data_IF_419156343886
#
_entry.id   IF_419156343886
#
_cell.length_a   1.000
_cell.length_b   1.000
_cell.length_c   1.000
_cell.angle_alpha   90.00
_cell.angle_beta   90.00
_cell.angle_gamma   90.00
#
_symmetry.space_group_name_H-M   'P 1'
#
loop_
_entity.id
_entity.type
_entity.pdbx_description
1 polymer ?
#
# COMPACT_ATOMS: atom_id res chain seq x y z
N UNK A 1 -3.65 -20.47 -45.44
CA UNK A 1 -1.93 -20.87 -44.16
C UNK A 1 -0.98 -20.17 -43.59
N UNK A 2 -1.19 -19.44 -42.72
CA UNK A 2 -0.27 -18.92 -41.90
C UNK A 2 0.75 -19.34 -40.84
N UNK A 3 1.38 -18.77 -40.55
CA UNK A 3 2.88 -19.39 -39.23
C UNK A 3 2.96 -18.13 -38.21
N UNK A 4 3.13 -18.40 -37.01
CA UNK A 4 3.24 -17.86 -35.95
C UNK A 4 4.58 -17.73 -35.61
N UNK A 5 5.22 -17.15 -35.28
CA UNK A 5 6.87 -17.58 -34.88
C UNK A 5 7.10 -17.18 -33.54
N UNK A 6 7.83 -17.81 -32.01
CA UNK A 6 7.66 -17.35 -30.84
C UNK A 6 9.40 -17.80 -30.65
N UNK A 7 10.21 -16.89 -30.38
CA UNK A 7 11.46 -17.32 -29.43
C UNK A 7 12.04 -19.18 -29.66
N UNK A 8 11.78 -19.25 -30.97
CA UNK A 8 12.21 -21.22 -31.08
C UNK A 8 11.11 -21.68 -31.20
N UNK A 9 9.97 -21.21 -30.94
CA UNK A 9 8.29 -22.33 -31.35
C UNK A 9 8.02 -21.33 -32.71
N UNK A 10 7.16 -22.57 -33.50
CA UNK A 10 6.33 -22.31 -34.93
C UNK A 10 5.16 -22.57 -34.22
N UNK A 11 3.83 -22.08 -34.80
CA UNK A 11 2.40 -22.84 -34.90
C UNK A 11 2.12 -22.49 -36.42
N UNK A 12 1.37 -23.05 -37.16
CA UNK A 12 0.50 -22.94 -38.27
C UNK A 12 -0.91 -22.45 -37.94
N UNK A 13 -1.38 -21.73 -38.51
CA UNK A 13 -2.87 -21.60 -38.28
C UNK A 13 -3.91 -21.21 -39.69
N UNK A 14 -4.79 -21.19 -39.40
CA UNK A 14 -5.83 -21.09 -40.48
C UNK A 14 -7.17 -20.78 -40.16
N UNK A 15 -7.99 -20.23 -40.72
CA UNK A 15 -9.63 -19.66 -40.79
C UNK A 15 -10.47 -20.40 -41.15
N UNK A 16 -9.68 -21.75 -41.61
CA UNK A 16 -10.77 -22.74 -41.97
C UNK A 16 -10.20 -24.19 -41.46
N UNK A 17 -11.29 -24.91 -41.51
CA UNK A 17 -10.48 -26.64 -41.15
C UNK A 17 -9.58 -27.07 -42.24
N UNK A 18 -8.28 -27.60 -41.88
CA UNK A 18 -7.44 -28.17 -43.07
C UNK A 18 -7.13 -29.70 -42.48
N UNK A 19 -6.30 -29.83 -42.97
CA UNK A 19 -5.42 -31.14 -42.67
C UNK A 19 -4.46 -30.99 -41.97
N UNK A 20 -3.70 -29.69 -42.34
CA UNK A 20 -2.57 -29.28 -41.44
C UNK A 20 -2.89 -28.53 -40.25
N UNK A 21 -4.13 -27.41 -40.12
CA UNK A 21 -4.76 -27.17 -39.08
C UNK A 21 -6.18 -27.62 -38.92
N UNK A 22 -6.27 -28.79 -38.22
CA UNK A 22 -7.62 -29.52 -37.76
C UNK A 22 -7.80 -28.90 -36.39
N UNK A 23 -7.19 -28.50 -35.32
CA UNK A 23 -7.47 -28.09 -33.65
C UNK A 23 -8.56 -26.74 -34.26
N UNK A 24 -9.82 -26.92 -33.98
CA UNK A 24 -10.63 -25.79 -33.60
C UNK A 24 -10.30 -24.55 -32.18
N UNK A 25 -9.43 -23.71 -32.56
CA UNK A 25 -9.03 -23.06 -31.34
C UNK A 25 -10.74 -21.90 -31.17
N UNK A 26 -10.80 -21.35 -32.11
CA UNK A 26 -12.40 -20.45 -31.79
C UNK A 26 -12.92 -20.90 -33.10
N UNK A 27 -14.47 -20.14 -32.96
CA UNK A 27 -15.49 -20.34 -34.44
C UNK A 27 -14.60 -20.16 -35.75
N UNK A 28 -13.34 -19.09 -35.43
CA UNK A 28 -12.84 -18.84 -37.20
C UNK A 28 -11.79 -19.04 -37.22
N UNK A 29 -10.85 -19.70 -35.93
CA UNK A 29 -9.48 -19.72 -36.40
C UNK A 29 -9.19 -21.46 -35.76
N UNK A 30 -8.71 -22.36 -36.52
CA UNK A 30 -7.54 -23.89 -36.31
C UNK A 30 -6.11 -23.70 -36.38
N UNK A 31 -5.64 -24.22 -35.51
CA UNK A 31 -4.37 -24.73 -35.36
C UNK A 31 -4.09 -26.06 -36.19
N UNK A 32 -2.53 -26.07 -36.37
CA UNK A 32 -1.98 -27.62 -36.45
C UNK A 32 -2.37 -27.73 -34.59
N UNK A 33 -2.31 -29.43 -35.12
CA UNK A 33 -2.41 -30.20 -33.81
C UNK A 33 -0.96 -30.86 -33.23
N UNK A 34 -0.32 -30.03 -32.19
CA UNK A 34 1.40 -29.73 -31.77
C UNK A 34 1.01 -29.23 -30.35
N UNK A 35 2.02 -29.94 -29.80
CA UNK A 35 1.94 -29.51 -27.93
C UNK A 35 2.38 -28.41 -28.29
N UNK A 36 1.92 -27.11 -28.03
CA UNK A 36 2.94 -25.75 -27.30
C UNK A 36 2.74 -25.53 -25.93
N UNK A 37 3.55 -24.31 -25.41
CA UNK A 37 3.43 -24.06 -24.38
C UNK A 37 2.70 -23.28 -23.79
N UNK A 38 2.25 -23.94 -22.31
CA UNK A 38 0.86 -23.26 -21.94
C UNK A 38 0.79 -21.57 -21.64
N UNK A 39 1.84 -21.23 -21.60
CA UNK A 39 1.98 -19.56 -21.31
C UNK A 39 3.32 -19.00 -21.94
N UNK A 40 2.65 -17.75 -22.21
CA UNK A 40 3.99 -16.97 -22.50
C UNK A 40 4.40 -15.96 -21.24
N UNK A 41 5.63 -15.49 -20.69
CA UNK A 41 6.11 -14.82 -19.54
C UNK A 41 6.90 -14.21 -19.71
N UNK A 42 6.79 -12.87 -19.12
CA UNK A 42 7.28 -11.41 -19.65
C UNK A 42 6.89 -10.68 -18.24
N UNK A 43 7.97 -9.30 -18.39
CA UNK A 43 7.73 -8.35 -17.57
C UNK A 43 7.08 -7.25 -18.60
N UNK A 44 6.24 -6.19 -17.55
CA UNK A 44 5.83 -5.00 -18.10
C UNK A 44 6.08 -3.92 -17.16
N UNK A 45 6.16 -2.51 -17.64
CA UNK A 45 5.55 -1.38 -16.56
C UNK A 45 4.32 -1.32 -16.58
N UNK A 46 3.43 -1.19 -15.65
CA UNK A 46 2.26 -0.82 -15.27
C UNK A 46 1.69 0.20 -14.71
N UNK A 47 1.05 1.57 -15.44
CA UNK A 47 0.18 2.21 -14.62
C UNK A 47 -0.44 1.72 -12.58
N UNK A 48 -0.89 2.70 -11.60
CA UNK A 48 -1.21 1.62 -10.86
C UNK A 48 -3.02 1.26 -10.86
N UNK A 49 -3.80 2.03 -11.93
CA UNK A 49 -4.88 1.75 -12.75
C UNK A 49 -4.89 0.74 -13.07
N UNK A 50 -3.87 0.21 -14.39
CA UNK A 50 -4.15 -1.20 -15.14
C UNK A 50 -3.45 -2.08 -14.01
N UNK A 51 -2.94 -2.21 -12.83
CA UNK A 51 -2.33 -2.96 -11.52
C UNK A 51 -3.34 -2.93 -10.65
N UNK A 52 -4.27 -2.13 -10.12
CA UNK A 52 -5.42 -2.54 -9.34
C UNK A 52 -6.47 -2.71 -10.00
N UNK A 53 -6.67 -2.33 -10.98
CA UNK A 53 -8.25 -2.04 -11.90
C UNK A 53 -9.01 -3.71 -11.25
N UNK A 54 -8.71 -4.73 -11.11
CA UNK A 54 -8.97 -6.25 -10.94
C UNK A 54 -9.57 -6.15 -9.62
N UNK A 55 -8.72 -5.83 -8.67
CA UNK A 55 -8.34 -5.45 -7.64
C UNK A 55 -9.48 -4.66 -6.61
N UNK A 56 -9.50 -3.48 -7.37
CA UNK A 56 -10.33 -2.63 -7.65
C UNK A 56 -11.28 -1.93 -8.42
N UNK A 57 -12.66 -2.45 -8.97
CA UNK A 57 -13.61 -2.20 -10.30
C UNK A 57 -13.92 -0.89 -10.29
N UNK A 58 -14.16 -0.46 -8.86
CA UNK A 58 -15.02 0.73 -8.84
C UNK A 58 -14.13 1.97 -8.38
N UNK A 59 -12.66 1.99 -8.81
CA UNK A 59 -11.77 2.59 -8.78
C UNK A 59 -11.72 3.40 -10.13
N UNK A 60 -11.44 4.86 -10.65
CA UNK A 60 -11.39 5.44 -11.56
C UNK A 60 -9.82 5.27 -11.84
N UNK A 61 -9.02 5.91 -12.96
CA UNK A 61 -7.43 6.25 -13.33
C UNK A 61 -7.64 7.42 -12.92
N UNK A 62 -8.47 8.33 -12.52
CA UNK A 62 -8.44 9.72 -11.73
C UNK A 62 -7.77 9.44 -10.44
N UNK A 63 -8.07 8.57 -9.53
CA UNK A 63 -8.26 8.07 -8.27
C UNK A 63 -6.80 7.83 -7.91
N UNK A 64 -6.20 7.36 -8.84
CA UNK A 64 -4.67 7.22 -8.76
C UNK A 64 -3.46 7.89 -8.82
N UNK A 65 -3.84 9.54 -8.71
CA UNK A 65 -3.44 10.54 -8.83
C UNK A 65 -3.06 10.92 -7.17
N UNK A 66 -1.82 11.54 -7.71
CA UNK A 66 -1.35 11.85 -6.44
C UNK A 66 -2.39 12.82 -5.99
N UNK A 67 -2.29 13.53 -4.38
CA UNK A 67 -2.84 14.50 -3.84
C UNK A 67 -1.75 15.94 -3.84
N UNK A 68 -2.27 16.68 -4.15
CA UNK A 68 -1.29 17.85 -3.86
C UNK A 68 -0.37 17.82 -2.25
N UNK A 69 -0.94 17.50 -1.44
CA UNK A 69 -0.65 16.95 -0.09
C UNK A 69 0.64 16.49 -0.22
N UNK A 70 0.88 14.82 -0.27
CA UNK A 70 1.09 14.52 -1.07
C UNK A 70 3.02 14.45 -2.08
N UNK A 71 1.95 15.58 -3.25
CA UNK A 71 3.39 15.95 -3.65
C UNK A 71 4.18 16.99 -3.39
N UNK A 72 3.59 17.59 -1.72
CA UNK A 72 4.48 18.58 -1.07
C UNK A 72 5.58 17.56 -0.74
N UNK A 73 4.83 16.66 -0.08
CA UNK A 73 5.80 15.69 1.07
C UNK A 73 6.99 14.96 -0.17
N UNK A 74 6.72 14.73 -0.63
CA UNK A 74 7.61 14.13 -2.18
C UNK A 74 8.67 15.01 -2.39
N UNK A 75 8.50 15.70 -2.68
CA UNK A 75 9.67 17.09 -2.83
C UNK A 75 10.80 17.37 -1.63
N UNK A 76 10.20 16.70 -0.05
CA UNK A 76 11.41 16.79 0.94
C UNK A 76 11.84 15.33 0.83
N UNK A 77 11.27 14.18 0.31
CA UNK A 77 12.22 13.01 0.61
C UNK A 77 12.16 11.95 -0.31
N UNK A 78 13.71 11.82 -0.82
CA UNK A 78 13.88 11.63 -2.22
C UNK A 78 13.54 9.82 -1.66
N UNK A 79 12.63 9.49 -3.17
CA UNK A 79 12.05 8.54 -3.34
C UNK A 79 14.00 6.97 -3.45
N UNK A 80 13.88 6.55 -1.96
CA UNK A 80 14.27 4.78 -1.77
C UNK A 80 13.71 3.97 -2.93
N UNK A 81 11.95 3.96 -3.13
CA UNK A 81 11.89 2.84 -4.01
C UNK A 81 11.98 3.55 -5.65
N UNK A 82 13.03 4.54 -6.49
CA UNK A 82 13.34 4.86 -7.65
C UNK A 82 12.94 3.51 -8.64
N UNK A 83 13.42 2.96 -7.86
CA UNK A 83 14.14 1.60 -8.73
C UNK A 83 12.62 0.82 -9.67
N UNK A 84 11.74 0.84 -8.72
CA UNK A 84 10.52 0.26 -9.10
C UNK A 84 9.17 1.09 -9.48
N UNK A 85 9.02 1.84 -9.16
CA UNK A 85 8.01 2.93 -8.75
C UNK A 85 8.76 4.22 -9.48
N UNK A 86 7.89 4.46 -10.53
CA UNK A 86 8.00 5.61 -11.62
C UNK A 86 6.73 6.86 -11.23
N UNK A 87 6.72 7.97 -11.44
CA UNK A 87 6.02 9.49 -11.66
C UNK A 87 6.21 9.79 -12.82
N UNK A 88 5.26 9.61 -13.45
CA UNK A 88 4.93 10.26 -14.59
C UNK A 88 4.82 11.52 -13.93
N UNK A 89 5.19 13.00 -15.38
CA UNK A 89 4.65 14.41 -15.05
C UNK A 89 3.17 14.48 -15.11
N UNK A 90 2.40 13.57 -15.01
CA UNK A 90 0.96 13.93 -14.49
C UNK A 90 0.95 13.78 -13.23
N UNK A 91 1.79 13.13 -12.48
CA UNK A 91 1.67 12.66 -10.71
C UNK A 91 0.86 11.59 -10.63
N UNK A 92 0.81 10.55 -12.29
CA UNK A 92 0.33 9.21 -11.86
C UNK A 92 1.61 8.05 -12.02
N UNK A 93 1.10 7.41 -10.76
CA UNK A 93 2.51 6.18 -10.39
C UNK A 93 2.27 5.33 -11.41
N UNK A 94 3.67 4.24 -12.00
CA UNK A 94 3.86 3.01 -12.60
C UNK A 94 4.45 2.49 -11.94
N UNK A 95 3.74 0.70 -11.89
CA UNK A 95 4.92 -0.33 -11.35
C UNK A 95 5.74 -0.63 -12.35
N UNK A 96 6.80 -0.56 -12.71
CA UNK A 96 7.87 -1.11 -13.17
C UNK A 96 8.33 -2.80 -13.23
N UNK A 97 8.66 -3.11 -14.32
CA UNK A 97 8.97 -5.02 -13.76
C UNK A 97 7.95 -5.90 -13.06
N UNK A 98 7.26 -5.71 -13.94
CA UNK A 98 6.02 -5.79 -13.27
C UNK A 98 5.47 -7.48 -13.96
N UNK A 99 5.48 -8.78 -13.39
CA UNK A 99 5.67 -10.00 -13.57
C UNK A 99 4.08 -10.07 -14.65
N UNK A 100 4.13 -10.79 -15.94
CA UNK A 100 2.67 -11.69 -16.09
C UNK A 100 3.06 -12.28 -17.34
N UNK A 101 1.46 -12.69 -17.45
CA UNK A 101 1.40 -14.08 -18.24
C UNK A 101 0.63 -13.67 -19.27
N UNK A 102 0.32 -14.09 -20.46
CA UNK A 102 -0.46 -14.76 -21.40
C UNK A 102 -0.80 -16.34 -21.57
N UNK A 103 -1.85 -16.32 -22.33
CA UNK A 103 -2.25 -17.89 -22.37
C UNK A 103 -1.96 -18.29 -23.79
N UNK A 104 -1.38 -19.22 -24.01
CA UNK A 104 -0.91 -18.95 -25.18
C UNK A 104 -1.81 -19.17 -26.55
N UNK A 105 -3.38 -19.36 -26.03
CA UNK A 105 -4.84 -19.46 -26.47
C UNK A 105 -4.66 -17.65 -26.80
N UNK A 106 -4.84 -16.89 -25.94
CA UNK A 106 -5.23 -15.75 -26.47
C UNK A 106 -4.11 -15.14 -27.42
N UNK A 107 -2.80 -15.43 -27.20
CA UNK A 107 -1.87 -15.18 -27.61
C UNK A 107 -1.98 -15.44 -29.13
N UNK A 108 -2.06 -16.26 -30.14
CA UNK A 108 -2.22 -16.94 -31.20
C UNK A 108 -3.76 -15.99 -31.66
N UNK A 109 -4.75 -16.00 -30.78
CA UNK A 109 -5.87 -15.39 -31.29
C UNK A 109 -6.08 -13.92 -31.23
N UNK A 110 -5.02 -13.20 -30.82
CA UNK A 110 -4.48 -11.96 -30.96
C UNK A 110 -3.80 -11.84 -31.97
N UNK A 111 -2.48 -12.44 -32.42
CA UNK A 111 -2.16 -12.50 -33.92
C UNK A 111 -2.54 -12.48 -34.83
N UNK A 112 -3.00 -13.93 -34.83
CA UNK A 112 -4.14 -14.15 -35.95
C UNK A 112 -4.93 -13.21 -36.19
N UNK A 113 -5.74 -11.98 -35.58
CA UNK A 113 -6.93 -10.91 -35.70
C UNK A 113 -6.44 -9.64 -35.16
N UNK A 114 -5.02 -9.63 -35.29
CA UNK A 114 -4.71 -7.94 -34.54
C UNK A 114 -5.83 -6.81 -34.48
N UNK A 115 -6.41 -7.01 -35.25
CA UNK A 115 -7.72 -5.66 -35.80
C UNK A 115 -8.53 -5.81 -34.51
N UNK A 116 -9.02 -7.08 -34.49
CA UNK A 116 -10.26 -7.68 -33.69
C UNK A 116 -9.51 -7.26 -32.10
N UNK A 117 -8.39 -7.36 -31.90
CA UNK A 117 -7.71 -7.03 -30.48
C UNK A 117 -6.93 -6.21 -30.08
N UNK A 118 -7.16 -4.93 -30.39
CA UNK A 118 -5.93 -3.76 -30.83
C UNK A 118 -5.18 -3.21 -29.37
N UNK A 119 -6.34 -3.27 -28.46
CA UNK A 119 -5.62 -3.08 -27.24
C UNK A 119 -4.77 -3.79 -26.40
N UNK A 120 -5.07 -5.49 -26.35
CA UNK A 120 -4.04 -6.72 -26.66
C UNK A 120 -2.69 -6.12 -26.81
N UNK A 121 -2.65 -6.01 -28.40
CA UNK A 121 -1.56 -5.86 -29.63
C UNK A 121 -0.75 -4.63 -28.85
N UNK A 122 -1.54 -3.37 -28.54
CA UNK A 122 -0.65 -3.01 -27.61
C UNK A 122 0.53 -2.69 -26.21
N UNK A 123 -0.84 -3.37 -25.56
CA UNK A 123 -0.61 -3.53 -24.12
C UNK A 123 0.76 -4.86 -24.25
N UNK A 124 0.61 -5.83 -25.36
CA UNK A 124 1.75 -6.74 -25.70
C UNK A 124 2.99 -6.09 -25.96
N UNK A 125 3.09 -5.31 -26.83
CA UNK A 125 4.46 -4.47 -27.23
C UNK A 125 5.02 -4.29 -26.13
N UNK A 126 4.73 -3.68 -24.85
CA UNK A 126 5.01 -3.20 -24.09
C UNK A 126 5.66 -3.98 -22.88
N UNK A 127 5.60 -5.42 -23.52
CA UNK A 127 6.46 -6.73 -22.53
C UNK A 127 7.64 -7.00 -22.82
N UNK A 128 8.08 -6.76 -22.11
CA UNK A 128 9.77 -7.28 -22.15
C UNK A 128 9.56 -8.72 -22.06
N UNK A 129 10.74 -9.73 -22.56
CA UNK A 129 11.48 -11.05 -22.33
C UNK A 129 9.97 -12.05 -22.50
N UNK A 130 9.17 -11.74 -23.39
CA UNK A 130 8.46 -12.63 -23.64
C UNK A 130 8.80 -14.13 -24.30
N UNK A 131 8.66 -15.14 -23.24
CA UNK A 131 8.90 -16.19 -23.38
C UNK A 131 8.54 -17.00 -23.26
N UNK A 132 8.33 -18.50 -23.70
CA UNK A 132 7.75 -19.56 -23.86
C UNK A 132 7.76 -20.71 -22.83
N UNK A 133 6.83 -21.17 -21.81
CA UNK A 133 6.90 -21.55 -20.67
C UNK A 133 6.30 -23.10 -20.61
N UNK A 134 6.82 -24.04 -21.02
CA UNK A 134 5.84 -25.68 -20.77
C UNK A 134 5.07 -25.90 -19.67
N UNK A 135 4.57 -27.11 -19.46
CA UNK A 135 3.74 -27.56 -17.97
C UNK A 135 5.02 -27.85 -17.01
N UNK A 136 6.14 -28.52 -17.60
CA UNK A 136 6.92 -29.04 -16.85
C UNK A 136 7.55 -27.99 -16.41
N UNK A 137 7.89 -26.83 -16.78
CA UNK A 137 8.87 -25.82 -16.72
C UNK A 137 8.27 -24.94 -15.09
N UNK A 138 6.94 -24.88 -15.36
CA UNK A 138 5.79 -23.92 -14.35
C UNK A 138 6.48 -24.21 -13.10
N UNK A 139 7.26 -25.17 -12.61
CA UNK A 139 7.64 -25.87 -11.60
C UNK A 139 8.74 -24.82 -10.65
N UNK A 140 9.90 -24.61 -12.36
CA UNK A 140 10.59 -23.37 -11.86
C UNK A 140 10.25 -21.99 -11.81
N UNK A 141 9.50 -21.80 -12.07
CA UNK A 141 8.86 -20.29 -11.96
C UNK A 141 7.95 -19.71 -10.80
N UNK A 142 7.09 -21.14 -10.16
CA UNK A 142 5.98 -20.99 -9.45
C UNK A 142 6.18 -19.62 -8.14
N UNK A 143 7.45 -19.62 -7.80
CA UNK A 143 7.55 -18.05 -6.59
C UNK A 143 6.89 -17.07 -7.12
N UNK A 144 6.43 -16.75 -7.93
CA UNK A 144 6.40 -15.01 -8.55
C UNK A 144 4.17 -15.32 -8.66
N UNK A 145 3.83 -14.68 -8.10
CA UNK A 145 2.15 -14.17 -8.93
C UNK A 145 2.66 -13.67 -9.99
N UNK A 146 1.46 -13.40 -10.76
CA UNK A 146 1.31 -13.11 -12.03
C UNK A 146 0.21 -12.32 -12.93
N UNK A 147 0.34 -11.18 -12.85
CA UNK A 147 -0.82 -10.26 -14.03
C UNK A 147 -1.06 -11.23 -15.27
N UNK A 148 -2.71 -12.30 -15.58
CA UNK A 148 -2.69 -11.90 -16.63
C UNK A 148 -3.42 -10.86 -17.83
N UNK A 149 -2.27 -11.02 -18.79
CA UNK A 149 -2.86 -10.09 -20.14
C UNK A 149 -4.33 -11.03 -20.76
N UNK A 150 -5.83 -10.51 -20.93
CA UNK A 150 -6.56 -10.81 -21.76
C UNK A 150 -6.66 -10.33 -22.68
N UNK A 151 -7.50 -10.96 -23.90
CA UNK A 151 -7.67 -10.09 -25.28
C UNK A 151 -8.29 -8.83 -25.51
N UNK A 152 -9.15 -8.76 -24.16
CA UNK A 152 -9.78 -6.95 -23.84
C UNK A 152 -8.82 -5.70 -23.87
N UNK A 153 -7.54 -6.55 -23.29
CA UNK A 153 -6.59 -5.17 -23.34
C UNK A 153 -6.30 -4.87 -21.42
N UNK A 154 -7.35 -5.78 -20.46
CA UNK A 154 -7.45 -5.63 -19.49
C UNK A 154 -6.11 -6.45 -18.71
N UNK A 155 -5.68 -6.35 -17.21
CA UNK A 155 -5.26 -7.32 -16.61
C UNK A 155 -5.68 -8.01 -14.94
N UNK A 156 -5.53 -8.96 -14.96
CA UNK A 156 -6.32 -9.92 -14.30
C UNK A 156 -6.00 -9.77 -13.03
N UNK A 157 -5.95 -9.89 -12.02
CA UNK A 157 -5.43 -9.91 -10.11
C UNK A 157 -4.32 -10.89 -10.13
N UNK A 158 -3.49 -10.96 -9.46
CA UNK A 158 -2.17 -11.65 -9.55
C UNK A 158 -2.40 -13.38 -8.81
N UNK A 159 -1.89 -13.92 -9.90
CA UNK A 159 -1.69 -15.55 -9.49
C UNK A 159 -0.71 -16.46 -9.89
N UNK A 160 -0.66 -17.49 -8.76
CA UNK A 160 0.46 -18.07 -9.33
C UNK A 160 0.15 -19.21 -10.14
N UNK A 161 0.70 -19.37 -11.08
CA UNK A 161 0.75 -20.51 -12.64
C UNK A 161 0.51 -22.01 -12.24
N UNK A 162 0.28 -22.02 -10.88
CA UNK A 162 0.60 -23.82 -10.39
C UNK A 162 -1.06 -23.69 -9.49
N UNK A 163 -1.85 -24.67 -10.01
CA UNK A 163 -2.85 -25.45 -8.82
C UNK A 163 -2.69 -26.17 -8.44
N UNK A 164 -2.33 -25.92 -7.29
CA UNK A 164 -2.22 -26.85 -5.89
C UNK A 164 -1.53 -27.69 -5.68
N UNK A 165 -0.09 -26.71 -5.61
CA UNK A 165 1.21 -26.85 -4.86
C UNK A 165 1.36 -25.47 -4.09
N UNK A 166 0.56 -25.10 -2.79
CA UNK A 166 0.95 -24.16 -1.93
C UNK A 166 2.28 -24.58 -1.61
N UNK A 167 2.99 -23.50 -1.27
CA UNK A 167 4.73 -23.28 -1.30
C UNK A 167 5.56 -22.79 -1.90
N UNK A 168 5.98 -22.27 -2.12
CA UNK A 168 7.08 -22.07 -2.57
C UNK A 168 7.48 -20.03 -2.66
N UNK A 169 6.77 -20.06 -2.02
CA UNK A 169 7.42 -18.17 -1.00
C UNK A 169 7.20 -18.30 0.01
N UNK A 170 8.74 -16.95 0.26
CA UNK A 170 9.23 -17.28 1.65
C UNK A 170 8.08 -16.90 2.52
N UNK A 171 8.01 -17.62 3.62
CA UNK A 171 7.21 -16.63 5.03
C UNK A 171 7.93 -15.51 5.38
N UNK A 172 6.86 -14.69 6.03
CA UNK A 172 7.60 -13.54 6.44
C UNK A 172 5.81 -12.61 7.33
N UNK A 173 4.92 -13.32 6.97
CA UNK A 173 3.80 -13.52 7.88
C UNK A 173 3.83 -12.74 9.23
N UNK A 174 4.44 -14.25 10.10
CA UNK A 174 4.67 -14.82 11.56
C UNK A 174 6.03 -13.25 12.16
N UNK A 175 7.19 -12.99 10.59
CA UNK A 175 7.64 -11.92 11.39
C UNK A 175 7.45 -10.77 11.48
N UNK A 176 6.23 -10.14 11.26
CA UNK A 176 5.61 -8.61 11.10
C UNK A 176 4.15 -8.45 12.26
N UNK A 177 4.12 -7.09 12.92
CA UNK A 177 2.91 -6.66 13.71
C UNK A 177 2.64 -5.63 13.25
N UNK A 178 0.96 -5.47 13.14
CA UNK A 178 0.32 -4.11 12.67
C UNK A 178 0.60 -3.75 14.49
N UNK A 179 1.55 -2.39 14.19
CA UNK A 179 1.00 -1.65 15.56
C UNK A 179 0.69 -0.13 14.98
N UNK A 180 1.11 0.34 16.20
CA UNK A 180 0.99 1.92 16.53
C UNK A 180 -0.70 2.59 15.93
N UNK A 181 -1.98 2.10 15.82
CA UNK A 181 -3.17 2.38 15.33
C UNK A 181 -3.61 3.52 15.81
N UNK A 182 -3.23 5.08 14.92
CA UNK A 182 -3.68 6.13 15.19
C UNK A 182 -4.42 7.09 14.53
N UNK A 183 -5.29 7.62 15.58
CA UNK A 183 -6.77 8.19 14.54
C UNK A 183 -6.41 9.56 14.94
N UNK A 184 -6.90 10.62 13.64
CA UNK A 184 -6.87 11.96 13.57
C UNK A 184 -5.43 12.19 13.46
N UNK A 185 -4.20 11.99 13.54
CA UNK A 185 -3.00 12.53 13.39
C UNK A 185 -2.55 12.89 12.08
N UNK A 186 -2.25 14.26 12.72
CA UNK A 186 -1.42 14.98 11.21
C UNK A 186 -2.82 15.57 10.06
N UNK A 187 -2.60 14.62 9.33
CA UNK A 187 -3.65 15.24 7.80
C UNK A 187 -4.62 13.72 7.50
N UNK A 188 -4.15 12.87 8.27
CA UNK A 188 -4.56 11.12 8.21
C UNK A 188 -5.72 11.45 9.35
N UNK A 189 -7.00 10.51 8.83
CA UNK A 189 -8.41 10.27 9.91
C UNK A 189 -7.91 8.77 10.50
N UNK A 190 -6.91 8.31 9.74
CA UNK A 190 -6.17 6.86 9.90
C UNK A 190 -5.18 6.25 9.65
N UNK A 191 -3.67 6.33 10.41
CA UNK A 191 -2.84 5.81 9.86
C UNK A 191 -2.44 4.76 10.80
N UNK A 192 -0.89 3.91 10.66
CA UNK A 192 -1.21 2.74 11.52
C UNK A 192 0.39 2.50 11.24
N UNK A 193 0.82 1.46 11.72
CA UNK A 193 2.45 0.84 11.10
C UNK A 193 2.56 -0.28 11.10
N UNK A 194 3.67 -1.15 10.23
CA UNK A 194 3.63 -2.62 10.16
C UNK A 194 5.27 -2.58 10.53
N UNK A 195 5.68 -3.61 11.55
CA UNK A 195 7.18 -3.42 11.30
C UNK A 195 7.29 -5.39 11.48
N UNK A 196 8.75 -5.40 11.73
CA UNK A 196 9.45 -6.60 12.00
C UNK A 196 9.14 -6.79 13.52
N UNK A 197 8.97 -7.83 14.23
CA UNK A 197 9.09 -8.33 15.25
C UNK A 197 10.36 -7.92 15.85
N UNK A 198 10.92 -7.16 17.30
CA UNK A 198 12.07 -6.88 17.26
C UNK A 198 13.15 -8.03 17.59
N UNK A 199 12.68 -9.38 17.76
CA UNK A 199 13.66 -10.66 17.80
C UNK A 199 14.57 -10.67 16.51
N UNK A 200 13.64 -10.26 15.35
CA UNK A 200 14.51 -10.20 14.39
C UNK A 200 15.94 -9.56 13.80
N UNK A 201 15.87 -8.88 14.80
CA UNK A 201 17.00 -7.88 14.58
C UNK A 201 17.41 -6.63 13.28
N UNK A 202 16.13 -6.55 12.55
CA UNK A 202 16.01 -5.73 11.62
C UNK A 202 15.93 -4.37 12.25
N UNK A 203 16.95 -3.33 11.74
CA UNK A 203 16.94 -1.88 12.62
C UNK A 203 17.13 -1.13 11.34
N UNK A 204 17.27 -1.08 10.12
CA UNK A 204 18.01 -0.48 9.11
C UNK A 204 16.46 -0.43 8.20
N UNK A 205 16.43 -0.04 7.28
CA UNK A 205 15.50 0.44 5.63
C UNK A 205 16.32 -1.32 4.73
N UNK A 206 17.57 -1.05 4.66
CA UNK A 206 18.00 -1.96 3.60
C UNK A 206 17.53 -3.29 4.17
N UNK A 207 17.53 -3.22 5.36
CA UNK A 207 17.38 -4.35 6.50
C UNK A 207 16.06 -4.88 6.20
N UNK A 208 15.47 -3.98 6.43
CA UNK A 208 13.71 -4.30 6.40
C UNK A 208 14.07 -5.05 4.48
N UNK A 209 14.12 -4.09 3.63
CA UNK A 209 13.62 -3.94 2.18
C UNK A 209 14.39 -5.56 1.99
N UNK A 210 15.70 -5.95 2.44
CA UNK A 210 16.48 -7.75 1.95
C UNK A 210 15.88 -8.37 2.90
N UNK A 211 14.76 -8.24 3.80
CA UNK A 211 14.38 -8.98 4.41
C UNK A 211 12.83 -9.62 3.81
N UNK A 212 12.21 -8.59 2.96
CA UNK A 212 10.95 -8.66 2.58
C UNK A 212 10.73 -8.68 1.50
N UNK A 213 12.09 -8.78 0.62
CA UNK A 213 12.48 -9.32 -0.98
C UNK A 213 12.47 -8.28 -1.79
N UNK A 214 13.28 -7.15 -1.36
CA UNK A 214 14.18 -5.81 -2.41
C UNK A 214 12.55 -5.35 -2.40
N UNK A 215 11.33 -4.97 -2.44
CA UNK A 215 10.41 -4.01 -2.56
C UNK A 215 8.95 -4.36 -2.15
N UNK A 216 8.48 -3.93 -1.32
CA UNK A 216 7.11 -3.74 -0.97
C UNK A 216 6.29 -2.48 -1.84
N UNK A 217 5.51 -3.14 -2.94
CA UNK A 217 5.33 -1.89 -4.22
C UNK A 217 3.90 -2.20 -4.04
N UNK A 218 3.18 -2.53 -3.33
CA UNK A 218 1.54 -2.58 -3.52
C UNK A 218 1.05 -2.97 -2.18
N UNK A 219 0.18 -1.71 -1.90
CA UNK A 219 -0.51 -2.04 -0.33
C UNK A 219 -2.12 -1.89 -0.20
N UNK A 220 -2.80 -2.40 0.25
CA UNK A 220 -4.14 -2.22 0.28
C UNK A 220 -4.68 -2.18 1.50
N UNK A 221 -5.60 -1.56 1.30
CA UNK A 221 -6.59 -1.41 3.10
C UNK A 221 -7.86 -1.65 1.94
N UNK A 222 -8.46 -2.45 3.14
CA UNK A 222 -10.37 -2.57 2.72
C UNK A 222 -10.77 -2.61 3.56
N UNK A 223 -12.54 -1.91 3.76
CA UNK A 223 -13.25 -2.16 4.81
C UNK A 223 -14.64 -1.99 4.58
N UNK A 224 -15.53 -2.05 4.73
CA UNK A 224 -16.83 -2.33 4.52
C UNK A 224 -16.98 -3.31 2.55
N UNK A 225 -15.95 -4.24 2.65
CA UNK A 225 -16.02 -4.77 1.09
C UNK A 225 -15.34 -3.60 0.42
N UNK A 226 -14.79 -2.32 0.64
CA UNK A 226 -13.90 -1.75 -0.80
C UNK A 226 -12.83 -1.43 -0.49
N UNK A 227 -11.72 -1.90 -1.10
CA UNK A 227 -10.49 -2.03 -1.02
C UNK A 227 -10.02 -0.65 -1.66
N UNK A 228 -8.93 0.05 -0.94
CA UNK A 228 -8.11 1.43 -1.37
C UNK A 228 -6.86 0.70 -1.76
N UNK A 229 -6.17 0.84 -2.60
CA UNK A 229 -4.99 0.80 -3.32
C UNK A 229 -4.46 2.31 -2.43
N UNK A 230 -3.16 1.83 -1.49
CA UNK A 230 -2.13 2.60 -0.96
C UNK A 230 -1.05 3.13 -2.13
N UNK A 231 -0.92 4.68 -2.98
CA UNK A 231 -0.01 4.49 -3.50
C UNK A 231 1.06 4.96 -2.92
N UNK A 232 2.48 4.92 -3.30
CA UNK A 232 3.58 4.75 -2.65
C UNK A 232 4.39 6.01 -1.59
N UNK A 233 3.42 7.51 -1.94
CA UNK A 233 3.63 8.66 -0.22
C UNK A 233 2.15 8.62 0.80
N UNK A 234 1.53 7.50 0.05
CA UNK A 234 0.67 7.03 1.38
C UNK A 234 1.61 6.66 2.32
N UNK A 235 2.05 5.36 2.13
CA UNK A 235 2.53 4.54 3.01
C UNK A 235 4.36 5.20 2.47
N UNK A 236 4.90 5.61 3.58
CA UNK A 236 6.21 5.94 3.69
C UNK A 236 6.87 4.85 4.57
N UNK A 237 8.54 5.04 3.99
CA UNK A 237 9.11 4.56 4.97
C UNK A 237 9.88 5.96 5.50
N UNK A 238 9.53 5.91 6.76
CA UNK A 238 10.33 7.36 7.81
C UNK A 238 11.79 6.26 7.82
N UNK A 239 12.52 7.45 8.04
CA UNK A 239 14.78 7.26 8.42
C UNK A 239 14.70 6.11 9.34
N UNK A 240 16.20 5.64 9.38
CA UNK A 240 15.95 4.16 9.11
C UNK A 240 15.63 3.63 10.27
N UNK A 241 14.34 3.00 10.52
CA UNK A 241 13.42 2.66 10.91
C UNK A 241 12.87 1.39 10.48
N UNK A 242 12.63 0.35 11.07
CA UNK A 242 12.35 -1.33 10.54
C UNK A 242 11.27 -1.06 10.57
N UNK A 243 9.88 -0.29 10.21
CA UNK A 243 8.89 -0.53 9.88
C UNK A 243 7.87 0.60 8.80
N UNK A 244 6.80 0.42 8.40
CA UNK A 244 6.08 0.71 6.98
C UNK A 244 5.12 1.80 7.62
N UNK A 245 5.12 2.98 7.38
CA UNK A 245 4.20 3.59 8.18
C UNK A 245 2.70 3.99 6.98
N UNK A 246 1.64 3.86 7.17
CA UNK A 246 0.65 4.35 6.51
C UNK A 246 -0.27 5.19 6.92
N UNK A 247 -0.78 6.00 6.18
CA UNK A 247 -2.09 7.25 6.12
C UNK A 247 -3.16 7.34 5.52
N UNK A 248 -4.49 7.70 5.84
CA UNK A 248 -5.34 7.78 4.87
C UNK A 248 -5.72 9.02 5.03
N UNK A 249 -5.96 9.85 4.52
CA UNK A 249 -6.26 11.19 4.23
C UNK A 249 -7.47 11.72 5.00
N UNK A 250 -7.56 12.46 5.68
CA UNK A 250 -8.59 13.57 6.52
C UNK A 250 -9.11 14.62 5.20
N UNK A 251 -10.47 14.48 5.37
CA UNK A 251 -10.55 15.84 4.89
C UNK A 251 -10.33 16.24 2.91
N UNK A 252 -9.91 14.99 2.69
CA UNK A 252 -9.77 15.00 1.08
C UNK A 252 -11.21 15.77 0.21
N UNK A 253 -11.12 15.79 -1.24
CA UNK A 253 -12.29 15.82 -2.36
C UNK A 253 -11.63 14.01 -3.06
N UNK A 254 -10.46 13.61 -2.59
CA UNK A 254 -10.16 12.48 -3.43
C UNK A 254 -10.74 11.27 -2.73
N UNK A 255 -11.73 10.61 -3.55
CA UNK A 255 -12.84 9.51 -3.67
C UNK A 255 -12.37 8.30 -2.68
N UNK A 256 -11.49 7.91 -2.95
CA UNK A 256 -10.68 6.87 -2.35
C UNK A 256 -10.41 6.86 -0.71
N UNK A 257 -10.53 8.12 -0.25
CA UNK A 257 -9.97 8.28 1.16
C UNK A 257 -11.08 8.62 1.62
N UNK A 258 -12.44 9.02 1.30
CA UNK A 258 -13.93 9.08 1.66
C UNK A 258 -14.51 7.96 2.58
N UNK A 259 -13.81 6.62 2.51
CA UNK A 259 -14.13 5.44 3.42
C UNK A 259 -14.37 5.82 5.10
N UNK A 260 -13.12 6.35 5.11
CA UNK A 260 -12.20 6.58 6.37
C UNK A 260 -12.41 7.88 6.89
N UNK A 261 -13.45 8.76 6.20
CA UNK A 261 -13.73 10.31 6.99
C UNK A 261 -14.74 10.00 8.33
N UNK A 262 -15.73 8.48 7.87
CA UNK A 262 -16.52 8.19 8.89
C UNK A 262 -16.06 6.60 8.87
N UNK A 263 -16.66 6.09 10.55
CA UNK A 263 -16.74 5.02 10.97
C UNK A 263 -17.45 4.51 11.96
N UNK A 264 -18.12 2.93 11.94
CA UNK A 264 -18.64 2.60 13.21
C UNK A 264 -17.61 1.34 13.92
N UNK A 265 -17.87 1.68 15.49
CA UNK A 265 -17.03 1.01 16.44
C UNK A 265 -16.93 -0.74 15.86
N UNK A 266 -15.79 -1.24 15.69
CA UNK A 266 -15.42 -2.75 15.36
C UNK A 266 -16.08 -2.85 14.39
N UNK A 267 -15.88 -2.00 13.22
CA UNK A 267 -15.69 -2.11 11.75
C UNK A 267 -14.64 -3.09 11.54
N UNK A 268 -14.24 -3.95 10.37
CA UNK A 268 -12.74 -4.60 10.39
C UNK A 268 -12.48 -3.69 9.14
N UNK A 269 -11.33 -4.02 9.42
CA UNK A 269 -10.16 -3.80 8.37
C UNK A 269 -9.22 -3.92 7.77
N UNK A 270 -8.71 -4.80 6.86
CA UNK A 270 -8.13 -5.64 6.33
C UNK A 270 -6.86 -4.96 5.87
N UNK A 271 -6.05 -5.08 6.16
CA UNK A 271 -4.54 -4.32 5.35
C UNK A 271 -4.05 -5.59 4.38
N UNK A 272 -3.66 -5.65 3.36
CA UNK A 272 -2.91 -6.40 1.84
C UNK A 272 -1.01 -5.94 1.97
N UNK A 273 -0.20 -6.32 2.04
CA UNK A 273 0.71 -6.15 1.80
C UNK A 273 1.08 -7.41 0.65
N UNK A 274 1.65 -6.59 -0.56
CA UNK A 274 1.74 -7.44 -1.90
C UNK A 274 2.79 -7.72 -2.10
N UNK A 275 3.90 -8.56 -2.13
CA UNK A 275 5.34 -8.56 -2.57
C UNK A 275 5.76 -9.57 -3.79
N UNK A 276 6.44 -9.65 -3.85
CA UNK A 276 7.13 -10.38 -5.42
C UNK A 276 8.27 -11.12 -4.62
N UNK A 277 8.11 -12.95 -4.79
CA UNK A 277 8.84 -13.80 -4.39
C UNK A 277 8.39 -14.40 -2.88
N UNK A 278 8.02 -13.55 -2.19
CA UNK A 278 6.81 -13.69 -0.62
C UNK A 278 5.80 -14.07 -0.89
N UNK A 279 5.07 -14.43 0.42
CA UNK A 279 3.87 -14.52 0.41
C UNK A 279 3.20 -13.25 1.10
N UNK A 280 1.88 -12.76 0.22
CA UNK A 280 1.21 -11.73 0.56
C UNK A 280 1.01 -11.78 2.05
N UNK A 281 0.89 -10.58 2.66
CA UNK A 281 0.77 -10.27 4.14
C UNK A 281 -0.69 -9.70 4.37
N UNK A 282 -1.22 -10.35 5.70
CA UNK A 282 -2.68 -9.68 5.46
C UNK A 282 -2.20 -9.50 7.00
N UNK A 283 -2.86 -7.97 7.30
CA UNK A 283 -3.11 -7.91 8.53
C UNK A 283 -4.92 -7.38 8.93
N UNK A 284 -5.21 -7.63 9.78
CA UNK A 284 -6.95 -7.73 10.64
C UNK A 284 -6.96 -7.29 11.60
N UNK A 285 -7.65 -6.17 11.57
CA UNK A 285 -8.26 -4.90 12.87
C UNK A 285 -9.24 -4.83 12.56
N UNK A 286 -9.38 -4.14 13.52
CA UNK A 286 -11.14 -3.68 14.05
C UNK A 286 -11.00 -1.97 14.67
N UNK A 287 -11.75 -0.77 13.78
CA UNK A 287 -11.62 0.36 14.05
C UNK A 287 -12.19 0.88 15.60
N UNK A 288 -11.68 1.49 16.05
CA UNK A 288 -11.76 2.19 17.52
C UNK A 288 -13.37 2.90 17.23
N UNK A 289 -13.44 3.75 18.36
CA UNK A 289 -14.45 3.95 18.50
C UNK A 289 -13.87 5.90 17.92
N UNK A 290 -15.24 5.37 16.56
CA UNK A 290 -15.18 7.21 16.73
C UNK A 290 -15.59 7.95 16.99
N UNK A 291 -14.81 9.44 17.13
CA UNK A 291 -14.69 10.85 18.49
C UNK A 291 -16.05 11.23 17.94
N UNK A 292 -16.88 12.10 18.10
CA UNK A 292 -17.69 12.96 17.61
C UNK A 292 -16.80 14.08 17.95
N UNK A 293 -16.17 14.38 18.07
CA UNK A 293 -15.02 15.55 18.11
C UNK A 293 -13.64 15.78 17.29
N UNK A 294 -13.03 15.74 16.22
CA UNK A 294 -11.70 15.67 15.87
C UNK A 294 -11.13 16.41 17.07
N UNK A 295 -9.75 15.58 17.45
CA UNK A 295 -8.72 15.96 18.41
C UNK A 295 -8.19 17.45 18.09
N UNK A 296 -7.80 18.06 18.76
CA UNK A 296 -7.62 19.10 17.62
C UNK A 296 -6.11 20.52 18.82
N UNK A 297 -5.03 20.38 19.03
CA UNK A 297 -4.59 21.81 19.83
C UNK A 297 -5.05 22.98 19.62
N UNK A 298 -4.73 23.75 20.26
CA UNK A 298 -5.52 25.31 20.16
C UNK A 298 -4.30 26.15 19.30
N UNK A 299 -2.95 25.76 19.19
CA UNK A 299 -2.09 26.14 18.34
C UNK A 299 -0.85 25.43 18.39
N UNK A 300 -0.27 24.92 17.59
CA UNK A 300 1.35 24.07 17.54
C UNK A 300 2.43 24.58 17.87
N UNK A 301 2.34 25.96 18.38
CA UNK A 301 3.46 26.69 19.43
C UNK A 301 2.97 27.04 20.22
N UNK A 302 3.98 26.56 21.70
CA UNK A 302 4.23 27.38 23.12
C UNK A 302 4.74 28.50 23.15
N UNK A 303 4.53 29.32 24.05
CA UNK A 303 5.68 29.96 24.87
C UNK A 303 5.79 29.05 26.11
N UNK A 304 7.41 28.96 26.91
CA UNK A 304 7.47 28.17 27.90
C UNK A 304 6.61 28.78 29.03
N UNK A 305 5.60 28.12 29.93
CA UNK A 305 5.04 28.94 30.98
C UNK A 305 3.66 29.14 30.69
N UNK A 306 3.33 28.88 29.10
CA UNK A 306 1.68 29.17 28.74
C UNK A 306 1.33 27.47 29.07
N UNK A 307 -0.89 27.76 29.22
CA UNK A 307 -0.77 26.35 28.82
C UNK A 307 -1.44 25.70 27.26
N UNK A 308 -1.23 24.79 27.25
CA UNK A 308 -1.28 23.76 26.04
C UNK A 308 -2.62 23.42 26.19
N UNK A 309 -3.36 23.56 25.31
CA UNK A 309 -4.79 23.20 25.19
C UNK A 309 -4.95 22.30 24.40
N UNK A 310 -5.71 21.24 24.79
CA UNK A 310 -5.78 20.15 23.83
C UNK A 310 -7.45 20.09 24.19
N UNK A 311 -8.76 20.34 22.74
CA UNK A 311 -9.98 19.95 22.59
C UNK A 311 -9.64 18.27 22.05
N UNK A 312 -10.50 17.71 22.88
CA UNK A 312 -10.65 15.89 22.60
C UNK A 312 -12.10 15.75 23.05
N UNK A 313 -12.61 14.78 22.39
CA UNK A 313 -13.93 14.18 22.85
C UNK A 313 -13.98 14.04 24.37
N UNK A 314 -15.26 14.15 24.83
CA UNK A 314 -15.77 13.98 26.27
C UNK A 314 -15.71 12.38 26.64
N UNK A 315 -15.63 11.41 25.78
CA UNK A 315 -15.31 9.89 26.12
C UNK A 315 -13.92 9.57 26.90
N UNK A 316 -12.77 10.38 25.83
CA UNK A 316 -11.65 10.32 26.33
C UNK A 316 -11.10 11.26 27.51
N UNK A 317 -12.14 12.54 27.51
CA UNK A 317 -12.18 13.29 29.38
C UNK A 317 -12.10 12.41 30.31
N UNK A 318 -13.24 11.35 30.19
CA UNK A 318 -13.66 10.68 31.12
C UNK A 318 -12.81 9.33 31.52
N UNK A 319 -12.22 8.88 30.41
CA UNK A 319 -11.13 7.77 30.04
C UNK A 319 -10.12 8.14 30.76
N UNK A 320 -10.02 9.30 30.56
CA UNK A 320 -8.63 10.08 31.26
C UNK A 320 -8.77 9.99 33.06
N UNK A 321 -10.09 10.79 33.29
CA UNK A 321 -10.24 10.87 34.39
C UNK A 321 -10.32 9.55 35.42
N UNK A 322 -10.92 8.26 34.88
CA UNK A 322 -11.23 7.48 35.07
C UNK A 322 -9.47 6.28 35.23
N UNK A 323 -8.41 6.87 35.01
CA UNK A 323 -7.17 6.35 35.23
C UNK A 323 -7.58 5.47 33.63
N UNK A 324 -8.11 5.13 32.60
CA UNK A 324 -8.38 4.40 31.70
C UNK A 324 -7.68 4.36 30.37
N UNK A 325 -7.28 5.56 30.02
CA UNK A 325 -6.39 5.71 28.97
C UNK A 325 -5.06 6.47 29.80
N UNK A 326 -3.99 6.23 29.03
CA UNK A 326 -2.74 6.62 29.32
C UNK A 326 -2.07 7.73 28.70
N UNK A 327 -1.49 9.12 29.28
CA UNK A 327 -1.40 10.57 28.86
C UNK A 327 0.43 9.80 28.62
N UNK A 328 0.86 10.00 27.91
CA UNK A 328 2.64 10.12 27.65
C UNK A 328 2.96 11.10 26.84
N UNK A 329 4.22 11.98 27.57
CA UNK A 329 4.93 12.92 26.62
C UNK A 329 6.29 12.14 26.28
N UNK A 330 6.80 12.44 24.81
CA UNK A 330 8.14 12.26 24.52
C UNK A 330 8.78 13.22 24.08
N UNK A 331 9.90 13.45 24.52
CA UNK A 331 11.27 14.23 23.61
C UNK A 331 11.47 13.75 22.54
N UNK A 332 11.28 14.48 21.03
CA UNK A 332 11.59 13.61 20.21
C UNK A 332 12.97 14.22 19.76
N UNK A 333 13.84 13.03 20.41
CA UNK A 333 15.08 13.15 21.01
C UNK A 333 15.55 11.50 20.87
N UNK A 334 16.43 10.64 19.79
CA UNK A 334 16.05 9.23 20.45
C UNK A 334 16.72 8.55 21.84
N UNK A 335 16.80 9.06 22.75
CA UNK A 335 17.71 8.73 23.93
C UNK A 335 16.79 9.23 25.46
N UNK A 336 15.84 9.87 25.89
CA UNK A 336 15.37 10.02 27.15
C UNK A 336 14.57 8.63 27.84
N UNK A 337 14.78 8.31 28.80
CA UNK A 337 13.95 7.39 29.36
C UNK A 337 12.28 7.86 29.57
N UNK A 338 11.52 7.25 29.05
CA UNK A 338 9.79 7.85 29.20
C UNK A 338 9.57 7.60 30.26
N UNK A 339 8.15 8.39 30.50
CA UNK A 339 7.51 8.45 31.95
C UNK A 339 7.75 9.61 32.81
N UNK A 340 7.38 10.92 32.44
CA UNK A 340 7.01 12.00 32.85
C UNK A 340 5.22 11.46 33.31
N UNK A 341 4.79 11.50 34.88
CA UNK A 341 3.64 11.76 35.13
C UNK A 341 3.56 13.23 35.17
N UNK A 342 2.67 13.39 34.05
CA UNK A 342 1.99 14.83 33.64
C UNK A 342 1.22 15.25 34.36
N UNK A 343 1.16 16.89 35.19
CA UNK A 343 0.62 17.62 35.85
C UNK A 343 -0.71 18.00 34.75
N UNK A 344 -2.04 17.35 34.65
CA UNK A 344 -2.41 17.85 33.30
C UNK A 344 -3.85 17.86 34.21
N UNK A 345 -5.06 19.33 33.55
CA UNK A 345 -6.47 19.54 34.47
C UNK A 345 -7.54 18.87 33.43
N UNK A 346 -8.30 18.27 33.75
CA UNK A 346 -9.99 17.59 32.49
C UNK A 346 -10.77 18.72 32.92
N UNK A 347 -11.73 19.01 31.98
CA UNK A 347 -12.21 20.08 31.42
C UNK A 347 -13.31 19.08 30.56
N UNK A 348 -14.20 19.69 30.28
CA UNK A 348 -15.95 18.75 29.85
C UNK A 348 -15.73 18.31 28.33
N UNK A 349 -14.23 19.02 27.46
CA UNK A 349 -13.72 18.78 26.11
C UNK A 349 -12.33 18.94 25.99
N UNK A 350 -11.84 19.30 27.42
CA UNK A 350 -10.00 19.79 27.09
C UNK A 350 -9.60 19.10 28.11
N UNK A 351 -8.33 18.91 27.69
CA UNK A 351 -7.14 18.63 28.53
C UNK A 351 -5.72 19.84 28.75
N UNK A 352 -5.76 20.21 29.17
CA UNK A 352 -4.91 21.42 29.98
C UNK A 352 -3.69 20.87 30.29
N UNK A 353 -2.66 21.52 29.61
CA UNK A 353 -1.35 20.57 29.97
C UNK A 353 -0.77 21.81 30.37
N UNK A 354 0.56 22.56 31.76
CA UNK A 354 0.86 23.54 31.70
C UNK A 354 2.13 23.40 31.28
N UNK A 355 2.77 24.48 30.45
CA UNK A 355 4.02 23.83 29.58
C UNK A 355 5.17 23.83 30.59
N UNK A 356 4.93 24.87 32.13
CA UNK A 356 6.12 25.14 33.10
C UNK A 356 6.50 23.33 33.46
N UNK A 357 5.81 22.37 33.60
CA UNK A 357 6.67 21.34 33.92
C UNK A 357 7.59 20.75 33.11
N UNK A 358 8.12 21.52 31.45
CA UNK A 358 8.41 20.65 30.42
C UNK A 358 9.84 21.52 31.10
N UNK A 359 10.73 20.60 31.56
CA UNK A 359 12.18 21.18 31.68
C UNK A 359 13.17 21.90 30.31
N UNK A 360 13.11 21.87 29.14
CA UNK A 360 13.68 22.57 28.42
C UNK A 360 12.39 23.05 26.89
N UNK A 361 13.03 24.27 26.44
CA UNK A 361 12.29 24.59 25.38
C UNK A 361 12.65 23.67 24.16
N UNK A 362 11.76 23.42 22.94
CA UNK A 362 11.90 22.37 22.21
C UNK A 362 10.92 21.40 21.90
N UNK A 363 10.63 20.58 21.14
CA UNK A 363 9.60 19.68 19.86
C UNK A 363 9.50 18.34 21.21
N UNK A 364 8.18 18.20 21.45
CA UNK A 364 7.70 17.45 22.40
C UNK A 364 6.28 16.55 21.44
N UNK A 365 6.39 15.27 21.93
CA UNK A 365 5.03 14.49 20.94
C UNK A 365 4.33 13.95 22.25
N UNK A 366 2.99 14.22 22.33
CA UNK A 366 2.05 13.95 23.36
C UNK A 366 1.46 12.89 22.95
N UNK A 367 1.22 11.89 23.52
CA UNK A 367 1.08 10.70 23.35
C UNK A 367 -0.57 10.22 24.07
N UNK A 368 -1.66 10.23 23.56
CA UNK A 368 -3.01 9.49 24.52
C UNK A 368 -2.88 8.21 23.77
N UNK A 369 -3.23 6.68 24.90
CA UNK A 369 -3.09 5.90 24.44
C UNK A 369 -4.68 5.20 25.12
N UNK A 370 -5.65 4.88 24.05
CA UNK A 370 -6.81 4.15 24.93
C UNK A 370 -6.97 2.98 24.19
N UNK A 371 -7.89 2.23 24.63
CA UNK A 371 -8.36 0.98 24.28
C UNK A 371 -9.88 0.99 23.29
N UNK A 372 -10.49 2.09 23.83
CA UNK A 372 -11.50 2.37 22.92
C UNK A 372 -11.27 3.44 22.13
N UNK A 373 -10.67 4.55 22.05
CA UNK A 373 -10.79 5.46 21.06
C UNK A 373 -9.31 5.56 20.32
N UNK A 374 -8.65 4.10 20.60
CA UNK A 374 -7.18 4.29 19.79
C UNK A 374 -5.86 5.40 20.11
N UNK A 375 -5.18 5.34 19.70
CA UNK A 375 -3.89 6.06 19.98
C UNK A 375 -3.98 7.44 19.05
N UNK A 376 -4.24 8.62 19.93
CA UNK A 376 -3.84 10.00 19.65
C UNK A 376 -2.67 10.81 19.92
N UNK A 377 -2.01 11.33 18.50
CA UNK A 377 -0.51 11.93 18.67
C UNK A 377 -0.90 13.57 18.58
N UNK A 378 0.29 14.26 19.22
CA UNK A 378 0.05 15.57 18.81
C UNK A 378 1.64 15.93 18.97
N UNK A 379 2.06 16.59 18.02
CA UNK A 379 3.28 17.53 17.82
C UNK A 379 3.28 18.82 18.38
N UNK A 380 4.29 18.97 19.49
CA UNK A 380 4.05 20.39 20.03
C UNK A 380 5.20 20.90 19.97
N UNK A 381 5.41 22.36 19.81
CA UNK A 381 6.25 23.01 19.97
C UNK A 381 6.85 24.01 21.11
N UNK A 382 7.44 23.99 22.23
CA UNK A 382 7.40 24.85 22.99
C UNK A 382 8.92 26.08 22.80
N UNK A 383 8.40 26.64 23.22
CA UNK A 383 9.58 28.14 22.47
C UNK A 383 9.88 29.01 24.13
N UNK A 384 11.13 29.47 24.30
CA UNK A 384 11.31 30.25 25.08
C UNK A 384 10.58 31.82 25.12
N UNK A 385 10.04 32.14 25.99
CA UNK A 385 9.52 34.24 25.43
C UNK A 385 10.96 34.77 25.14
N UNK A 386 10.38 35.51 23.98
CA UNK A 386 11.34 36.33 23.41
C UNK A 386 12.28 35.99 22.30
N UNK A 387 12.10 34.43 21.94
CA UNK A 387 12.75 34.21 20.99
C UNK A 387 12.40 34.48 19.53
N UNK A 388 12.47 35.74 19.14
CA UNK A 388 11.85 36.29 17.38
C UNK A 388 12.89 35.19 16.86
N UNK A 389 12.28 35.09 15.65
CA UNK A 389 13.09 33.77 14.37
C UNK A 389 13.38 35.08 13.77
N UNK A 390 14.81 34.53 13.89
CA UNK A 390 15.71 34.52 12.80
C UNK A 390 15.34 33.39 11.23
#
# INVERSE_FOLDING_TARGET
MNELNINGFSIKYDTEETEQCSLKLSDVLYIENKEFPRYLIGETTMTFFDFYQADCPELQESDYRLSEKFQQIIERFPHTNQQKIMVNESGSYSIKKVPVYITMEDFIMAEANSKIYPQFSKKKTLIQSLTPINDDEIASIASYKRKRLFLDGTYSSRILLKSGQEKKVQPIQEKLEYVNEMYYFAHYSYAAMIQFLPEYEITTYDQFHESYGKFVYSFTITKNGQTIPLLWPDYLYHKPENHLEFGLLANTTESRYQLFNQWEKDELVTVEILAEGFEDVQFETYLKQQMCVPPKLSKSVYSLGETICLSIDRGVVKELSEEKAIVELFKTKKTSVNGYSLDYQLKEEQLLLPSAQFERPGRYQLKIKSDRYGQLLFLITIKQEGSVQE
#
